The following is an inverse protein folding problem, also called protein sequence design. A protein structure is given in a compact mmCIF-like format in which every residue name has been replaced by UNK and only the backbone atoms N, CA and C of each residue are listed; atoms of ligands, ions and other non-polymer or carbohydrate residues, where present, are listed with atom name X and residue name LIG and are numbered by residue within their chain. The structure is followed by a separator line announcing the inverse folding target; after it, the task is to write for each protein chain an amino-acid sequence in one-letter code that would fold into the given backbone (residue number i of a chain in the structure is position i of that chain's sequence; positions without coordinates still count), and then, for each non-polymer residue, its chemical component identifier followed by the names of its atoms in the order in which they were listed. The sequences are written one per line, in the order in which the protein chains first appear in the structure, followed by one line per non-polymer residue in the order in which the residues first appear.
data_IF_696096714302
#
_entry.id   IF_696096714302
#
_cell.length_a   1.000
_cell.length_b   1.000
_cell.length_c   1.000
_cell.angle_alpha   90.00
_cell.angle_beta   90.00
_cell.angle_gamma   90.00
#
_symmetry.space_group_name_H-M   'P 1'
#
loop_
_entity.id
_entity.type
_entity.pdbx_description
1 polymer ?
#
# COMPACT_ATOMS: atom_id res chain seq x y z
N UNK A 1 22.35 4.20 1.65
CA UNK A 1 22.88 3.18 2.52
C UNK A 1 21.97 3.33 3.76
N UNK A 2 20.42 2.80 3.48
CA UNK A 2 19.74 3.36 4.48
C UNK A 2 19.63 1.10 4.95
N UNK A 3 19.58 0.57 3.78
CA UNK A 3 19.28 -1.19 4.09
C UNK A 3 20.44 -1.45 4.47
N UNK A 4 21.56 -1.06 4.12
CA UNK A 4 22.69 -1.81 4.77
C UNK A 4 22.82 -1.24 6.65
N UNK A 5 21.97 -0.38 7.24
CA UNK A 5 21.91 0.02 8.69
C UNK A 5 21.12 -0.62 9.38
N UNK A 6 19.74 -0.96 8.27
CA UNK A 6 18.05 -1.05 9.25
C UNK A 6 17.83 -2.99 8.87
N UNK A 7 19.09 -3.55 7.57
CA UNK A 7 17.99 -4.86 7.30
C UNK A 7 18.89 -6.18 8.07
N UNK A 8 17.75 -6.67 8.36
CA UNK A 8 17.98 -7.84 9.46
C UNK A 8 17.20 -9.27 8.15
N UNK A 9 17.94 -9.35 8.20
CA UNK A 9 16.82 -11.17 7.11
C UNK A 9 15.58 -11.10 7.55
N UNK A 10 15.26 -11.64 9.28
CA UNK A 10 14.51 -12.12 9.71
C UNK A 10 13.63 -10.75 9.54
N UNK A 11 13.96 -9.72 9.58
CA UNK A 11 12.58 -8.62 10.00
C UNK A 11 12.48 -7.50 8.63
N UNK A 12 13.06 -7.92 7.42
CA UNK A 12 12.57 -7.54 6.19
C UNK A 12 11.80 -6.69 6.10
N UNK A 13 10.81 -7.36 6.15
CA UNK A 13 9.26 -7.18 5.74
C UNK A 13 8.88 -6.06 6.92
N UNK A 14 9.49 -5.23 8.20
CA UNK A 14 9.26 -4.38 9.05
C UNK A 14 9.53 -3.09 7.73
N UNK A 15 10.83 -2.86 7.35
CA UNK A 15 11.38 -2.21 6.25
C UNK A 15 10.49 -1.28 5.48
N UNK A 16 9.45 -2.33 4.74
CA UNK A 16 8.50 -1.97 3.90
C UNK A 16 7.51 -1.17 4.92
N UNK A 17 7.58 -0.90 5.59
CA UNK A 17 6.00 -0.45 6.47
C UNK A 17 6.90 1.29 6.57
N UNK A 18 8.47 1.59 6.56
CA UNK A 18 9.24 2.37 6.73
C UNK A 18 9.17 3.85 6.36
N UNK A 19 8.66 4.55 6.04
CA UNK A 19 8.30 5.85 5.96
C UNK A 19 9.55 6.49 5.01
N UNK A 20 10.98 6.65 6.25
CA UNK A 20 12.18 6.79 5.86
C UNK A 20 12.58 5.71 4.42
N UNK A 21 12.44 4.50 4.36
CA UNK A 21 12.79 3.83 3.71
C UNK A 21 12.26 3.87 2.14
N UNK A 22 10.63 4.43 2.02
CA UNK A 22 9.77 4.57 1.02
C UNK A 22 10.63 5.66 0.64
N UNK A 23 10.74 7.10 1.17
CA UNK A 23 11.40 8.01 0.93
C UNK A 23 12.64 7.95 0.29
N UNK A 24 13.66 6.59 0.49
CA UNK A 24 14.92 7.30 -0.05
C UNK A 24 14.93 6.19 -1.15
N UNK A 25 13.79 5.01 -0.94
CA UNK A 25 13.47 4.28 -2.66
C UNK A 25 13.25 5.08 -3.81
N UNK A 26 12.02 5.99 -2.82
CA UNK A 26 11.87 7.49 -4.06
C UNK A 26 12.71 8.43 -4.62
N UNK A 27 13.25 8.51 -3.93
CA UNK A 27 14.69 9.67 -3.93
C UNK A 27 15.91 8.47 -5.44
N UNK A 28 15.77 7.10 -5.34
CA UNK A 28 16.74 6.91 -6.23
C UNK A 28 15.70 6.39 -7.17
N UNK A 29 14.79 5.94 -7.58
CA UNK A 29 14.47 6.02 -8.76
C UNK A 29 14.43 7.47 -9.12
N UNK A 30 13.68 8.42 -8.71
CA UNK A 30 13.98 9.82 -9.21
C UNK A 30 15.15 10.08 -9.98
N UNK A 31 16.68 9.29 -8.82
CA UNK A 31 17.56 9.77 -9.73
C UNK A 31 17.94 9.15 -10.94
N UNK A 32 17.48 7.99 -10.84
CA UNK A 32 18.32 6.87 -12.58
C UNK A 32 16.66 7.40 -13.49
N UNK A 33 15.56 7.69 -12.88
CA UNK A 33 14.72 8.32 -13.98
C UNK A 33 15.37 9.59 -14.65
N UNK A 34 15.74 10.33 -14.00
CA UNK A 34 16.28 11.94 -14.24
C UNK A 34 17.54 11.56 -14.80
N UNK A 35 18.46 10.95 -14.59
CA UNK A 35 19.79 10.03 -15.31
C UNK A 35 19.50 9.51 -16.90
N UNK A 36 18.63 8.77 -17.20
CA UNK A 36 17.88 8.32 -18.52
C UNK A 36 17.04 9.08 -18.86
N UNK A 37 17.24 10.60 -18.29
CA UNK A 37 16.48 11.69 -18.96
C UNK A 37 14.99 11.19 -19.47
N UNK A 38 14.27 11.01 -18.67
CA UNK A 38 13.08 10.61 -18.71
C UNK A 38 12.47 12.31 -18.27
N UNK A 39 11.03 12.42 -19.09
CA UNK A 39 10.39 13.49 -18.84
C UNK A 39 9.63 13.78 -17.63
N UNK A 40 9.61 15.03 -17.41
CA UNK A 40 8.68 15.06 -15.44
C UNK A 40 7.46 14.30 -15.89
N UNK A 41 6.41 14.12 -16.26
CA UNK A 41 5.10 13.30 -15.83
C UNK A 41 5.75 12.26 -16.31
N UNK A 42 6.82 11.24 -16.56
CA UNK A 42 6.82 10.01 -16.07
C UNK A 42 7.63 9.43 -15.10
N UNK A 43 8.20 10.84 -14.11
CA UNK A 43 8.85 10.37 -13.09
C UNK A 43 7.70 10.20 -12.12
N UNK A 44 7.36 8.67 -11.04
CA UNK A 44 7.22 8.73 -9.69
C UNK A 44 7.09 9.82 -8.77
N UNK A 45 5.96 10.57 -8.39
CA UNK A 45 5.76 11.36 -7.19
C UNK A 45 5.84 10.63 -6.11
N UNK A 46 5.12 9.22 -6.04
CA UNK A 46 4.48 8.56 -4.63
C UNK A 46 5.25 7.35 -4.92
N UNK A 47 5.23 6.47 -3.83
CA UNK A 47 5.75 5.01 -3.63
C UNK A 47 5.19 4.48 -2.56
N UNK A 48 5.17 3.27 -2.56
CA UNK A 48 4.52 1.86 -1.76
C UNK A 48 5.61 0.66 -2.06
N UNK A 49 6.10 0.26 -0.94
CA UNK A 49 6.49 -0.93 -0.84
C UNK A 49 5.56 -1.58 -0.14
N UNK A 50 5.40 -2.87 -1.07
CA UNK A 50 4.47 -4.08 -0.78
C UNK A 50 5.20 -5.48 -0.65
N UNK A 51 4.35 -5.77 0.45
CA UNK A 51 5.36 -7.32 0.91
C UNK A 51 4.85 -9.10 0.07
N UNK A 52 3.74 -8.39 -0.81
CA UNK A 52 3.18 -9.30 -0.94
C UNK A 52 3.88 -10.14 -2.59
N UNK A 53 3.58 -11.61 -2.50
CA UNK A 53 4.15 -12.24 -3.54
C UNK A 53 3.75 -12.58 -5.12
N UNK A 54 4.15 -11.53 -6.21
CA UNK A 54 3.55 -11.28 -7.17
C UNK A 54 3.85 -12.66 -8.00
N UNK A 55 3.12 -13.90 -7.48
CA UNK A 55 3.07 -15.14 -8.21
C UNK A 55 2.08 -15.09 -9.40
N UNK A 56 2.31 -16.18 -9.85
CA UNK A 56 1.35 -16.70 -10.94
C UNK A 56 -0.45 -17.33 -10.01
N UNK A 57 -0.18 -17.76 -8.91
CA UNK A 57 -0.95 -18.30 -8.57
C UNK A 57 -2.02 -17.31 -7.96
N UNK A 58 -0.85 -16.16 -7.33
CA UNK A 58 -2.02 -15.30 -6.87
C UNK A 58 -2.73 -14.26 -7.67
N UNK A 59 -2.67 -14.45 -8.90
CA UNK A 59 -3.50 -13.65 -10.35
C UNK A 59 -3.03 -12.46 -10.67
N UNK A 60 -2.07 -11.77 -10.30
CA UNK A 60 -1.13 -10.44 -10.19
C UNK A 60 -0.17 -10.42 -11.38
N UNK A 61 0.12 -12.05 -11.57
CA UNK A 61 1.29 -12.00 -13.00
C UNK A 61 1.07 -13.28 -13.64
N UNK A 62 1.02 -13.34 -14.99
CA UNK A 62 0.67 -13.79 -15.68
C UNK A 62 1.73 -15.52 -15.30
N UNK A 63 1.73 -16.84 -15.95
CA UNK A 63 2.82 -17.63 -15.86
C UNK A 63 4.48 -17.19 -16.30
N UNK A 64 4.45 -16.41 -17.10
CA UNK A 64 5.42 -15.44 -17.63
C UNK A 64 5.81 -14.23 -16.66
N UNK A 65 5.47 -14.43 -15.17
CA UNK A 65 5.89 -13.20 -14.41
C UNK A 65 5.34 -11.95 -15.04
N UNK A 66 4.59 -11.59 -16.21
CA UNK A 66 4.27 -10.21 -16.94
C UNK A 66 3.11 -9.70 -16.08
N UNK A 67 3.06 -8.41 -15.59
CA UNK A 67 2.00 -7.73 -14.47
C UNK A 67 0.84 -7.94 -15.23
N UNK A 68 -0.28 -8.42 -14.79
CA UNK A 68 -1.74 -8.28 -14.67
C UNK A 68 -1.91 -6.85 -14.77
N UNK A 69 -2.45 -5.35 -15.27
CA UNK A 69 -2.32 -4.64 -14.97
C UNK A 69 -3.68 -4.05 -14.21
N UNK A 70 -4.98 -4.85 -14.86
CA UNK A 70 -6.67 -4.67 -13.98
C UNK A 70 -6.29 -5.60 -12.77
N UNK A 71 -5.82 -6.56 -12.83
CA UNK A 71 -5.83 -7.58 -11.10
C UNK A 71 -4.80 -6.45 -10.13
N UNK A 72 -3.47 -5.98 -10.66
CA UNK A 72 -3.15 -5.37 -8.98
C UNK A 72 -3.25 -3.64 -8.82
N UNK A 73 -4.11 -3.07 -10.22
CA UNK A 73 -4.90 -1.70 -9.49
C UNK A 73 -6.06 -2.15 -8.58
N UNK A 74 -6.90 -3.65 -9.06
CA UNK A 74 -7.97 -4.08 -8.39
C UNK A 74 -7.79 -4.10 -6.82
N UNK A 75 -6.55 -4.96 -6.80
CA UNK A 75 -5.90 -4.94 -5.32
C UNK A 75 -5.25 -3.75 -4.81
N UNK A 76 -4.60 -3.19 -5.21
CA UNK A 76 -4.17 -2.04 -4.38
C UNK A 76 -5.03 -0.84 -4.56
N UNK A 77 -5.96 -0.81 -4.99
CA UNK A 77 -6.86 0.80 -5.30
C UNK A 77 -6.96 1.14 -4.21
N UNK A 78 -7.11 1.08 -2.99
CA UNK A 78 -7.13 1.80 -1.65
C UNK A 78 -6.25 2.02 -0.85
N UNK A 79 -4.77 1.58 -1.26
CA UNK A 79 -3.67 2.20 -1.10
C UNK A 79 -2.99 3.19 -2.11
N UNK A 80 -3.38 3.09 -3.26
CA UNK A 80 -2.53 4.37 -4.00
C UNK A 80 -3.92 5.30 -3.57
N UNK A 81 -5.26 5.11 -3.62
CA UNK A 81 -6.35 6.01 -3.51
C UNK A 81 -5.62 6.65 -1.62
N UNK A 82 -4.76 6.58 -0.99
CA UNK A 82 -4.47 6.80 0.36
C UNK A 82 -3.46 7.59 -0.31
N UNK A 83 -2.17 6.76 -1.02
CA UNK A 83 -1.28 7.72 -0.97
C UNK A 83 -1.58 8.90 -1.91
N UNK A 84 -2.39 8.91 -2.77
CA UNK A 84 -2.45 10.69 -3.27
C UNK A 84 -3.87 11.07 -2.36
N UNK A 85 -4.34 10.72 -1.93
CA UNK A 85 -5.40 11.41 -1.01
C UNK A 85 -5.12 12.70 0.26
N UNK A 86 -2.92 12.36 0.36
CA UNK A 86 -2.51 13.16 1.54
C UNK A 86 -2.14 14.50 0.57
N UNK A 87 -2.16 14.42 -0.98
CA UNK A 87 -2.00 15.87 -1.14
C UNK A 87 -3.41 16.91 -1.18
N UNK A 88 -4.23 16.25 -0.97
CA UNK A 88 -5.27 17.30 -0.57
C UNK A 88 -5.69 18.05 0.75
N UNK A 89 -4.59 17.76 1.77
CA UNK A 89 -5.21 18.07 3.26
C UNK A 89 -3.95 19.07 3.55
N UNK A 90 -3.15 19.47 2.95
CA UNK A 90 -2.21 20.04 3.23
C UNK A 90 -2.58 21.84 3.91
N UNK A 91 -3.44 21.84 4.34
CA UNK A 91 -4.13 23.19 5.11
C UNK A 91 -4.77 23.04 6.13
N UNK A 92 -4.94 21.79 6.79
CA UNK A 92 -5.84 21.13 8.12
C UNK A 92 -4.83 19.84 8.82
N UNK A 93 -4.24 20.22 10.24
CA UNK A 93 -3.13 19.39 10.84
C UNK A 93 -4.50 18.07 11.43
N UNK A 94 -4.39 16.97 11.27
CA UNK A 94 -4.47 15.87 12.97
C UNK A 94 -5.77 15.36 12.58
N UNK A 95 -5.22 13.63 13.10
CA UNK A 95 -5.58 12.95 13.56
C UNK A 95 -6.63 11.88 13.63
N UNK A 96 -6.52 10.66 13.01
CA UNK A 96 -6.62 9.54 13.92
C UNK A 96 -6.47 8.06 13.48
N UNK A 97 -6.18 7.18 14.63
CA UNK A 97 -5.62 5.84 14.44
C UNK A 97 -6.96 4.99 14.48
N UNK A 98 -7.02 3.35 14.25
CA UNK A 98 -8.09 2.95 13.42
C UNK A 98 -9.07 2.35 14.84
N UNK A 99 -10.37 2.08 14.08
CA UNK A 99 -11.31 1.69 14.95
C UNK A 99 -11.22 0.27 14.69
N UNK A 100 -11.13 -0.66 15.78
CA UNK A 100 -11.69 -2.09 15.78
C UNK A 100 -13.06 -2.38 15.38
N UNK A 101 -13.36 -3.09 15.00
CA UNK A 101 -15.02 -3.75 14.25
C UNK A 101 -15.14 -5.06 15.45
N UNK A 102 -15.71 -4.71 16.51
CA UNK A 102 -16.61 -5.61 17.26
C UNK A 102 -17.66 -6.01 16.42
N UNK A 103 -17.81 -6.91 15.59
CA UNK A 103 -19.26 -7.32 15.28
C UNK A 103 -20.06 -7.69 16.52
N UNK A 104 -21.54 -7.47 17.14
CA UNK A 104 -22.56 -8.22 17.58
C UNK A 104 -23.00 -8.83 16.47
N UNK A 105 -23.26 -9.92 16.47
CA UNK A 105 -24.89 -10.26 15.73
C UNK A 105 -25.62 -10.55 16.93
N UNK A 106 -26.52 -10.19 16.27
CA UNK A 106 -27.83 -10.73 17.19
C UNK A 106 -29.30 -10.51 16.41
N UNK A 107 -28.78 -11.59 15.64
CA UNK A 107 -30.16 -12.09 15.12
C UNK A 107 -31.49 -13.19 16.03
N UNK A 108 -32.71 -13.22 15.63
CA UNK A 108 -33.69 -14.38 16.64
C UNK A 108 -34.03 -14.13 17.42
N UNK A 109 -35.83 -13.62 17.38
CA UNK A 109 -36.52 -14.00 17.51
C UNK A 109 -36.97 -15.10 18.45
N UNK A 110 -38.41 -14.52 19.31
CA UNK A 110 -39.18 -15.39 19.24
C UNK A 110 -40.54 -14.41 20.16
N UNK A 111 -41.92 -15.09 19.28
CA UNK A 111 -43.60 -14.33 20.15
C UNK A 111 -43.86 -14.71 21.27
N UNK A 112 -44.88 -13.93 21.42
CA UNK A 112 -46.12 -13.92 22.43
C UNK A 112 -45.71 -13.96 23.63
N UNK A 113 -46.78 -12.48 23.77
CA UNK A 113 -47.84 -12.59 25.12
C UNK A 113 -49.44 -11.84 24.66
N UNK A 114 -50.03 -12.95 24.66
CA UNK A 114 -51.27 -13.03 24.78
C UNK A 114 -51.54 -13.06 26.63
N UNK A 115 -52.34 -11.72 27.14
CA UNK A 115 -53.73 -11.88 28.07
C UNK A 115 -53.88 -9.93 27.81
#
# INVERSE_FOLDING_TARGET
RYAEKHYNEKEWKNIADDEDFNDEILRKVIEICKKDGAASYEIPKKIKIVKDHWIPETGLVNDALKLKRKAIGEKYKDDIEQLYSDESNNDSKKKTKPKSNEKKDDNDDDKKKDQ
#
